data_IF_417102846024
#
_entry.id   IF_417102846024
#
_cell.length_a   1.000
_cell.length_b   1.000
_cell.length_c   1.000
_cell.angle_alpha   90.00
_cell.angle_beta   90.00
_cell.angle_gamma   90.00
#
_symmetry.space_group_name_H-M   'P 1'
#
loop_
_entity.id
_entity.type
_entity.pdbx_description
1 polymer ?
#
# COMPACT_ATOMS: atom_id res chain seq x y z
N UNK A 1 7.95 4.76 4.03
CA UNK A 1 7.98 3.48 3.81
C UNK A 1 7.56 3.00 5.05
N UNK A 2 7.19 1.64 5.71
CA UNK A 2 6.64 1.20 6.77
C UNK A 2 7.31 1.41 7.94
N UNK A 3 8.73 1.07 7.92
CA UNK A 3 9.38 1.76 8.64
C UNK A 3 9.44 2.66 8.96
N UNK A 4 9.67 3.70 8.15
CA UNK A 4 9.31 5.35 8.35
C UNK A 4 8.19 5.61 9.69
N UNK A 5 6.78 4.96 8.92
CA UNK A 5 5.72 5.36 9.76
C UNK A 5 5.64 4.66 11.27
N UNK A 6 6.23 3.50 11.45
CA UNK A 6 6.57 2.92 12.40
C UNK A 6 7.05 3.88 13.67
N UNK A 7 8.66 4.23 12.74
CA UNK A 7 9.60 5.17 13.19
C UNK A 7 8.92 6.70 13.66
N UNK A 8 8.64 7.20 13.12
CA UNK A 8 7.44 7.94 13.43
C UNK A 8 6.68 7.59 15.01
N UNK A 9 6.10 7.07 15.32
CA UNK A 9 5.69 6.33 16.24
C UNK A 9 6.81 5.47 17.94
N UNK A 10 7.97 5.70 17.12
CA UNK A 10 8.72 5.52 18.27
C UNK A 10 9.71 4.39 18.07
N UNK A 11 8.61 3.46 16.95
CA UNK A 11 9.12 2.02 16.61
C UNK A 11 10.29 1.43 15.65
N UNK A 12 11.13 1.85 16.27
CA UNK A 12 12.96 1.60 15.48
C UNK A 12 12.37 -0.22 14.48
N UNK A 13 12.11 -0.39 13.33
CA UNK A 13 12.23 -1.70 12.75
C UNK A 13 13.43 -1.73 11.34
N UNK A 14 14.06 -2.73 11.08
CA UNK A 14 14.77 -2.45 9.80
C UNK A 14 13.67 -3.44 8.95
N UNK A 15 14.19 -2.27 7.43
CA UNK A 15 13.19 -3.16 6.29
C UNK A 15 13.07 -4.41 6.46
N UNK A 16 14.28 -5.67 6.51
CA UNK A 16 14.19 -6.50 6.83
C UNK A 16 13.46 -7.27 7.59
N UNK A 17 12.87 -7.00 8.33
CA UNK A 17 11.91 -6.86 9.40
C UNK A 17 10.65 -7.31 9.22
N UNK A 18 10.54 -6.02 8.82
CA UNK A 18 9.18 -5.26 7.83
C UNK A 18 8.95 -6.60 6.78
N UNK A 19 10.23 -6.88 5.68
CA UNK A 19 9.80 -7.73 4.83
C UNK A 19 9.25 -9.51 5.26
N UNK A 20 10.16 -10.00 6.33
CA UNK A 20 10.01 -11.01 6.99
C UNK A 20 8.63 -11.24 7.94
N UNK A 21 7.86 -9.49 8.02
CA UNK A 21 6.80 -10.31 8.30
C UNK A 21 5.57 -9.90 7.19
N UNK A 22 5.83 -9.36 5.86
CA UNK A 22 4.90 -9.19 5.57
C UNK A 22 4.92 -10.73 4.97
N UNK A 23 6.08 -11.37 4.44
CA UNK A 23 6.02 -12.65 4.22
C UNK A 23 5.33 -13.63 5.59
N UNK A 24 5.27 -13.41 6.68
CA UNK A 24 4.46 -14.13 7.36
C UNK A 24 3.06 -14.38 7.14
N UNK A 25 2.80 -12.86 7.73
CA UNK A 25 1.09 -12.30 7.45
C UNK A 25 0.59 -12.11 6.52
N UNK A 26 0.96 -11.61 5.43
CA UNK A 26 0.51 -11.30 3.93
C UNK A 26 -0.71 -12.46 3.54
N UNK A 27 -0.50 -13.26 3.31
CA UNK A 27 -1.16 -14.65 3.12
C UNK A 27 -2.96 -14.74 4.15
N UNK A 28 -2.65 -14.25 5.26
CA UNK A 28 -3.40 -14.52 6.38
C UNK A 28 -4.29 -13.06 5.91
N UNK A 29 -3.81 -11.90 6.24
CA UNK A 29 -4.41 -10.57 5.77
C UNK A 29 -5.07 -11.21 4.12
N UNK A 30 -4.24 -11.33 3.12
CA UNK A 30 -4.92 -11.46 1.52
C UNK A 30 -6.48 -12.61 2.30
N UNK A 31 -6.04 -13.48 2.68
CA UNK A 31 -7.43 -14.71 2.64
C UNK A 31 -8.94 -13.57 3.73
N UNK A 32 -8.39 -13.07 5.02
CA UNK A 32 -9.12 -12.43 5.43
C UNK A 32 -9.79 -10.93 4.21
N UNK A 33 -9.30 -10.47 3.60
CA UNK A 33 -9.67 -9.14 3.14
C UNK A 33 -10.41 -10.06 1.94
N UNK A 34 -9.86 -11.25 1.22
CA UNK A 34 -11.00 -12.02 0.18
C UNK A 34 -12.39 -12.79 0.84
N UNK A 35 -12.11 -12.81 2.11
CA UNK A 35 -13.30 -13.29 2.64
C UNK A 35 -14.26 -12.43 2.78
N UNK A 36 -13.74 -11.52 3.32
CA UNK A 36 -14.45 -9.70 3.76
C UNK A 36 -15.02 -8.82 2.10
N UNK A 37 -14.61 -9.87 1.26
CA UNK A 37 -15.07 -8.88 -0.23
C UNK A 37 -15.77 -10.06 -0.90
N UNK A 38 -15.75 -11.15 -1.01
CA UNK A 38 -16.71 -11.99 -0.89
C UNK A 38 -17.94 -11.89 -0.95
N UNK A 39 -18.78 -11.09 -1.36
CA UNK A 39 -20.45 -10.91 -1.59
C UNK A 39 -20.75 -9.75 -0.25
N UNK A 40 -19.75 -9.02 -0.04
CA UNK A 40 -20.59 -7.94 0.55
C UNK A 40 -19.84 -6.30 0.02
N UNK A 41 -19.39 -6.52 -1.04
CA UNK A 41 -18.98 -5.04 -2.02
C UNK A 41 -20.21 -5.08 -2.74
N UNK A 42 -21.03 -3.65 -2.19
CA UNK A 42 -22.50 -3.72 -2.76
C UNK A 42 -22.06 -3.00 -4.31
N UNK A 43 -22.56 -3.27 -5.33
CA UNK A 43 -22.43 -2.83 -7.29
C UNK A 43 -21.89 -1.27 -7.57
N UNK A 44 -21.49 -0.19 -6.23
CA UNK A 44 -20.90 0.66 -6.23
C UNK A 44 -19.40 0.13 -5.46
N UNK A 45 -17.96 0.11 -6.43
CA UNK A 45 -16.79 0.88 -5.74
C UNK A 45 -16.40 2.14 -6.12
N UNK A 46 -15.87 2.69 -5.22
CA UNK A 46 -14.53 3.46 -5.50
C UNK A 46 -13.51 3.21 -5.12
N UNK A 47 -12.82 3.74 -5.98
CA UNK A 47 -11.76 3.85 -6.50
C UNK A 47 -10.33 4.92 -6.55
N UNK A 48 -10.01 4.72 -5.46
CA UNK A 48 -9.29 6.37 -4.82
C UNK A 48 -7.46 6.14 -6.08
N UNK A 49 -7.84 7.01 -6.87
CA UNK A 49 -5.94 6.91 -7.47
C UNK A 49 -5.09 7.62 -6.38
N UNK A 50 -3.96 6.93 -6.52
CA UNK A 50 -3.03 7.07 -5.17
C UNK A 50 -1.88 6.80 -6.22
N UNK A 51 -0.97 8.74 -6.50
CA UNK A 51 0.46 7.84 -7.30
C UNK A 51 1.69 8.34 -6.57
N UNK A 52 2.16 6.11 -6.79
CA UNK A 52 3.25 5.87 -5.98
C UNK A 52 4.17 6.53 -6.84
N UNK A 53 5.40 6.93 -6.65
CA UNK A 53 6.76 7.52 -6.88
C UNK A 53 7.25 5.87 -5.91
N UNK A 54 7.71 5.09 -7.50
CA UNK A 54 8.51 4.08 -7.94
C UNK A 54 9.81 4.42 -8.39
N UNK A 55 10.58 4.39 -7.57
CA UNK A 55 12.21 4.43 -8.05
C UNK A 55 12.37 3.56 -8.96
N UNK A 56 11.72 4.96 -10.27
CA UNK A 56 12.50 4.66 -11.96
C UNK A 56 13.59 5.02 -12.36
N UNK A 57 14.36 4.77 -13.39
CA UNK A 57 15.85 5.46 -13.23
C UNK A 57 15.31 6.35 -14.38
N UNK A 58 14.33 7.31 -15.10
CA UNK A 58 13.49 8.03 -15.52
C UNK A 58 12.70 8.10 -14.84
N UNK A 59 12.93 9.28 -14.08
CA UNK A 59 10.70 10.46 -13.82
C UNK A 59 10.01 10.55 -14.96
N UNK A 60 8.98 10.23 -15.08
CA UNK A 60 7.83 10.39 -16.11
C UNK A 60 7.63 11.90 -16.00
N UNK A 61 8.14 12.94 -16.72
CA UNK A 61 8.00 14.23 -17.39
C UNK A 61 6.25 14.23 -17.79
N UNK A 62 5.57 14.24 -16.76
CA UNK A 62 3.96 14.99 -16.83
C UNK A 62 3.88 15.61 -15.58
N UNK A 63 3.68 16.92 -15.59
CA UNK A 63 2.82 17.22 -14.64
C UNK A 63 1.79 17.01 -15.29
N UNK A 64 0.57 16.41 -14.81
CA UNK A 64 -0.87 15.96 -15.06
C UNK A 64 -1.14 17.29 -14.26
N UNK A 65 -1.87 18.45 -14.92
CA UNK A 65 -3.11 19.40 -14.54
C UNK A 65 -3.95 19.06 -14.75
N UNK A 66 -4.86 18.39 -13.23
CA UNK A 66 -6.37 18.00 -13.38
C UNK A 66 -6.87 19.53 -13.16
N UNK A 67 -7.35 19.81 -13.99
CA UNK A 67 -8.81 21.17 -14.57
C UNK A 67 -9.87 20.84 -13.35
N UNK A 68 -10.60 21.79 -13.00
CA UNK A 68 -11.76 21.47 -11.65
C UNK A 68 -12.54 21.24 -12.17
#
# INVERSE_FOLDING_TARGET
MVEDLLGERGIMVSHQTVRLWAEKFARHFANQIRRRSTGRLGDKWHLDEVVIVAPTPNPPTASVVIPK
#
